data_IF_772404744555
#
_entry.id   IF_772404744555
#
_cell.length_a   1.000
_cell.length_b   1.000
_cell.length_c   1.000
_cell.angle_alpha   90.00
_cell.angle_beta   90.00
_cell.angle_gamma   90.00
#
_symmetry.space_group_name_H-M   'P 1'
#
loop_
_entity.id
_entity.type
_entity.pdbx_description
1 polymer ?
#
# COMPACT_ATOMS: atom_id res chain seq x y z
N UNK A 1 36.24 56.44 23.76
CA UNK A 1 35.02 55.89 23.77
C UNK A 1 33.73 56.34 23.64
N UNK A 2 32.67 55.80 22.65
CA UNK A 2 31.26 56.08 22.54
C UNK A 2 30.38 55.08 21.69
N UNK A 3 30.12 53.88 21.76
CA UNK A 3 29.76 53.33 20.68
C UNK A 3 27.93 54.02 20.55
N UNK A 4 27.40 53.68 19.36
CA UNK A 4 25.76 54.24 19.47
C UNK A 4 25.50 52.89 19.49
N UNK A 5 24.37 52.07 20.33
CA UNK A 5 24.04 51.23 19.93
C UNK A 5 22.25 51.74 19.82
N UNK A 6 21.91 51.09 18.73
CA UNK A 6 20.90 51.38 17.84
C UNK A 6 19.75 49.77 18.39
N UNK A 7 18.41 49.71 19.09
CA UNK A 7 17.80 48.64 19.15
C UNK A 7 16.23 49.27 18.22
N UNK A 8 15.77 48.28 17.35
CA UNK A 8 14.50 48.39 16.48
C UNK A 8 14.18 47.40 16.62
N UNK A 9 13.63 45.86 17.45
CA UNK A 9 11.79 45.77 17.89
C UNK A 9 11.33 45.45 16.75
N UNK A 10 11.05 44.16 16.14
CA UNK A 10 10.35 43.29 16.42
C UNK A 10 9.30 43.70 15.60
N UNK A 11 8.64 43.16 14.52
CA UNK A 11 6.92 43.14 14.44
C UNK A 11 7.19 42.37 12.77
N UNK A 12 6.53 40.69 12.49
CA UNK A 12 5.71 40.17 13.00
C UNK A 12 4.97 38.84 11.63
N UNK A 13 5.45 38.14 12.04
CA UNK A 13 3.94 37.00 10.39
C UNK A 13 4.11 36.28 9.43
N UNK A 14 4.34 34.77 9.90
CA UNK A 14 3.60 33.96 9.08
C UNK A 14 3.95 33.06 7.59
N UNK A 15 3.87 32.24 7.66
CA UNK A 15 4.03 30.96 6.68
C UNK A 15 5.59 30.28 6.84
N UNK A 16 5.29 28.53 7.85
CA UNK A 16 4.85 28.31 7.14
C UNK A 16 4.16 27.04 8.49
N UNK A 17 2.93 26.86 9.26
CA UNK A 17 2.49 26.06 10.09
C UNK A 17 2.46 24.86 8.83
N UNK A 18 3.36 24.10 8.49
CA UNK A 18 3.08 22.20 8.51
C UNK A 18 3.72 21.62 9.77
N UNK A 19 2.63 22.12 10.53
CA UNK A 19 2.28 21.02 11.89
C UNK A 19 1.58 19.80 11.16
N UNK A 20 2.67 19.17 10.37
CA UNK A 20 2.41 17.47 10.25
C UNK A 20 1.74 17.01 11.78
N UNK A 21 0.37 16.83 11.49
CA UNK A 21 -0.79 15.97 12.32
C UNK A 21 -0.21 14.60 12.54
N UNK A 22 1.10 14.48 13.02
CA UNK A 22 1.15 12.92 13.69
C UNK A 22 0.53 12.63 14.81
N UNK A 23 -0.35 12.21 14.51
CA UNK A 23 -1.37 11.41 15.17
C UNK A 23 -0.27 10.64 15.66
N UNK A 24 -0.32 10.74 17.17
CA UNK A 24 0.22 9.47 17.75
C UNK A 24 -0.49 7.74 17.82
N UNK A 25 -0.53 7.40 17.00
CA UNK A 25 -0.88 6.02 16.94
C UNK A 25 0.08 4.77 17.81
N UNK A 26 -0.71 4.25 18.72
CA UNK A 26 -0.24 3.67 19.47
C UNK A 26 0.53 2.97 18.73
N UNK A 27 2.02 2.54 18.95
CA UNK A 27 2.44 1.37 18.01
C UNK A 27 2.57 0.08 18.72
N UNK A 28 1.41 -0.34 17.99
CA UNK A 28 1.10 -1.82 17.96
C UNK A 28 2.15 -2.34 17.49
N UNK A 29 2.68 -3.33 17.86
CA UNK A 29 4.11 -4.14 17.43
C UNK A 29 3.73 -5.29 16.17
N UNK A 30 3.26 -4.28 14.99
CA UNK A 30 2.47 -5.48 13.83
C UNK A 30 3.37 -4.58 12.69
N UNK A 31 4.48 -5.11 12.07
CA UNK A 31 4.81 -4.88 10.95
C UNK A 31 4.06 -3.58 10.09
N UNK A 32 4.48 -2.78 10.27
CA UNK A 32 4.25 -1.43 9.56
C UNK A 32 4.51 -2.06 8.21
N UNK A 33 2.98 -2.24 7.24
CA UNK A 33 2.66 -2.40 6.01
C UNK A 33 2.77 -0.54 5.29
N UNK A 34 3.89 -0.28 4.97
CA UNK A 34 4.40 1.15 4.48
C UNK A 34 3.75 0.81 3.17
N UNK A 35 2.85 1.75 2.81
CA UNK A 35 1.45 1.61 1.53
C UNK A 35 1.92 2.50 1.01
N UNK A 36 3.04 2.85 0.53
CA UNK A 36 3.69 4.19 -0.20
C UNK A 36 5.28 4.08 -0.88
N UNK A 37 5.00 3.86 -2.08
CA UNK A 37 6.58 4.20 -3.14
C UNK A 37 7.11 5.45 -2.34
N UNK A 38 6.25 6.34 -2.05
CA UNK A 38 7.46 8.28 -1.97
C UNK A 38 6.84 8.44 -3.48
N UNK A 39 6.29 8.05 -4.30
CA UNK A 39 6.00 8.54 -5.72
C UNK A 39 4.54 9.13 -6.04
N UNK A 40 4.31 10.12 -6.66
CA UNK A 40 3.02 10.36 -6.80
C UNK A 40 2.20 9.03 -7.38
N UNK A 41 0.97 9.03 -7.15
CA UNK A 41 0.15 8.45 -7.86
C UNK A 41 -0.15 8.10 -9.47
N UNK A 42 0.48 7.09 -10.16
CA UNK A 42 -0.04 7.01 -11.57
C UNK A 42 1.58 7.06 -12.12
N UNK A 43 2.47 7.57 -11.16
CA UNK A 43 4.32 7.37 -11.58
C UNK A 43 4.83 5.88 -11.75
N UNK A 44 4.60 5.60 -13.00
CA UNK A 44 5.60 4.72 -13.24
C UNK A 44 6.88 4.65 -12.65
N UNK A 45 7.43 3.38 -12.57
CA UNK A 45 8.29 3.26 -11.66
C UNK A 45 9.03 1.40 -11.75
N UNK A 46 9.97 1.82 -12.23
CA UNK A 46 10.96 0.06 -12.27
C UNK A 46 10.84 -0.16 -10.79
N UNK A 47 10.32 -1.52 -10.36
CA UNK A 47 10.67 -1.88 -8.77
C UNK A 47 11.40 -3.49 -9.31
N UNK A 48 12.34 -3.49 -8.06
CA UNK A 48 12.58 -5.36 -7.82
C UNK A 48 11.51 -5.71 -6.73
N UNK A 49 10.93 -6.61 -6.86
CA UNK A 49 10.03 -7.45 -6.12
C UNK A 49 10.35 -8.50 -5.90
N UNK A 50 9.86 -9.32 -4.68
CA UNK A 50 9.57 -10.80 -4.43
C UNK A 50 8.02 -10.88 -4.26
N UNK A 51 7.31 -11.86 -4.46
CA UNK A 51 5.83 -12.04 -3.97
C UNK A 51 6.13 -13.37 -2.89
N UNK A 52 5.07 -13.16 -1.86
CA UNK A 52 4.90 -13.37 -0.80
C UNK A 52 3.92 -13.93 -0.07
N UNK A 53 3.35 -14.84 0.59
CA UNK A 53 2.05 -15.21 1.21
C UNK A 53 1.91 -14.46 2.01
N UNK A 54 0.46 -13.81 1.89
CA UNK A 54 -0.09 -12.98 3.16
C UNK A 54 -0.40 -13.79 4.43
N UNK A 55 -0.79 -15.36 4.50
CA UNK A 55 -0.80 -15.90 5.53
C UNK A 55 0.21 -15.88 6.41
N UNK A 56 1.41 -15.57 6.24
CA UNK A 56 2.70 -15.40 6.80
C UNK A 56 2.60 -14.57 7.70
N UNK A 57 1.74 -13.04 7.44
CA UNK A 57 1.97 -12.29 7.68
C UNK A 57 1.41 -11.79 9.04
N UNK A 58 0.39 -13.23 9.22
CA UNK A 58 -0.50 -13.13 10.44
C UNK A 58 -1.52 -12.07 10.38
N UNK A 59 -1.82 -11.76 9.41
CA UNK A 59 -3.18 -10.74 8.93
C UNK A 59 -4.22 -11.47 8.18
N UNK A 60 -4.83 -11.67 8.94
CA UNK A 60 -6.53 -12.72 9.12
C UNK A 60 -6.83 -11.18 7.20
N UNK A 61 -6.63 -10.66 6.99
CA UNK A 61 -7.38 -9.82 5.86
C UNK A 61 -6.09 -10.17 4.48
N UNK A 62 -5.14 -10.54 4.66
CA UNK A 62 -4.04 -10.87 3.96
C UNK A 62 -3.91 -12.53 3.51
N UNK A 63 -4.83 -13.21 4.36
CA UNK A 63 -4.93 -14.90 4.49
C UNK A 63 -5.42 -15.25 3.03
N UNK A 64 -4.71 -16.12 2.26
CA UNK A 64 -5.01 -16.45 1.01
C UNK A 64 -4.54 -15.51 -0.46
N UNK A 65 -4.31 -14.44 0.36
CA UNK A 65 -3.74 -13.25 -1.10
C UNK A 65 -2.24 -13.33 -1.25
N UNK A 66 -1.35 -13.63 -2.46
CA UNK A 66 -0.41 -13.11 -2.84
C UNK A 66 0.01 -11.36 -2.90
N UNK A 67 1.44 -11.17 -2.04
CA UNK A 67 1.51 -9.98 -2.03
C UNK A 67 2.76 -9.53 -2.76
N UNK A 68 3.70 -8.22 -2.59
CA UNK A 68 4.47 -7.81 -3.19
C UNK A 68 5.17 -7.25 -2.03
N UNK A 69 6.43 -7.57 -2.16
CA UNK A 69 7.45 -7.56 -1.34
C UNK A 69 8.54 -6.63 -2.19
N UNK A 70 8.48 -4.66 -1.81
CA UNK A 70 9.73 -4.27 -2.34
C UNK A 70 10.72 -4.15 -2.18
N UNK A 71 11.89 -4.38 -2.90
CA UNK A 71 13.79 -4.39 -2.74
C UNK A 71 14.03 -3.00 -3.13
N UNK A 72 13.66 -2.94 -4.00
CA UNK A 72 14.46 -1.56 -4.85
C UNK A 72 13.30 -1.18 -6.15
N UNK A 73 13.10 0.44 -5.79
CA UNK A 73 12.67 1.12 -6.76
C UNK A 73 13.86 1.82 -8.05
N UNK A 74 13.53 1.76 -8.63
CA UNK A 74 14.52 2.56 -9.99
C UNK A 74 15.60 2.14 -9.35
N UNK A 75 16.32 1.02 -9.42
CA UNK A 75 17.74 0.35 -9.00
C UNK A 75 18.27 0.98 -7.48
N UNK A 76 17.27 2.06 -6.86
CA UNK A 76 17.77 2.39 -5.56
C UNK A 76 17.20 1.66 -4.67
N UNK A 77 18.03 0.60 -3.81
CA UNK A 77 17.40 0.10 -2.77
C UNK A 77 16.28 0.43 -1.61
N UNK A 78 15.04 0.12 -1.13
CA UNK A 78 14.68 0.65 -0.33
C UNK A 78 15.43 0.13 1.08
N UNK A 79 15.10 1.32 1.97
CA UNK A 79 15.81 1.38 3.22
C UNK A 79 15.27 0.32 4.19
N UNK A 80 13.82 -0.17 3.97
CA UNK A 80 13.35 -1.24 4.19
C UNK A 80 12.44 -1.99 3.63
N UNK A 81 12.25 -3.13 3.35
CA UNK A 81 10.67 -3.77 2.54
C UNK A 81 10.05 -3.38 2.63
N UNK A 82 9.20 -2.75 1.95
CA UNK A 82 7.71 -3.07 2.58
C UNK A 82 6.56 -3.97 1.33
N UNK A 83 5.36 -4.11 2.14
CA UNK A 83 4.84 -5.02 0.88
C UNK A 83 3.40 -4.38 1.14
N UNK A 84 3.02 -4.84 -0.15
CA UNK A 84 1.60 -3.96 -0.87
C UNK A 84 0.82 -4.92 -1.73
N UNK A 85 -0.22 -4.93 -1.41
CA UNK A 85 -1.34 -5.47 -2.49
C UNK A 85 -0.82 -5.07 -3.93
N UNK A 86 -1.14 -6.00 -4.87
CA UNK A 86 -1.22 -5.56 -6.23
C UNK A 86 -2.29 -6.39 -6.94
N UNK A 87 -2.26 -5.58 -8.02
CA UNK A 87 -3.26 -6.30 -9.55
C UNK A 87 -2.57 -6.16 -9.97
N UNK A 88 -2.71 -7.03 -11.37
CA UNK A 88 -2.13 -7.65 -12.60
C UNK A 88 -3.08 -7.41 -13.69
N UNK A 89 -2.69 -6.79 -14.65
CA UNK A 89 -3.30 -6.26 -16.01
C UNK A 89 -2.74 -7.17 -16.84
N UNK A 90 -1.66 -7.36 -16.61
CA UNK A 90 -0.95 -9.12 -17.55
C UNK A 90 -1.48 -10.31 -17.83
N UNK A 91 -2.23 -10.75 -16.69
CA UNK A 91 -2.35 -11.85 -16.41
C UNK A 91 -0.92 -13.17 -15.47
N UNK A 92 0.08 -12.18 -15.67
CA UNK A 92 1.42 -13.02 -15.60
C UNK A 92 1.37 -13.48 -13.94
N UNK A 93 1.11 -12.85 -13.22
CA UNK A 93 0.96 -12.60 -11.85
C UNK A 93 -0.41 -12.85 -10.95
N UNK A 94 -0.24 -14.62 -10.79
CA UNK A 94 -1.71 -14.74 -10.00
C UNK A 94 -1.54 -13.81 -8.35
N UNK A 95 -2.67 -13.29 -8.04
CA UNK A 95 -3.06 -12.64 -6.52
C UNK A 95 -3.39 -13.61 -5.88
N UNK A 96 -3.80 -14.92 -5.87
CA UNK A 96 -4.40 -15.76 -4.99
C UNK A 96 -4.38 -17.40 -5.32
N UNK A 97 -4.27 -17.74 -4.38
CA UNK A 97 -4.24 -19.40 -4.94
C UNK A 97 -5.07 -20.07 -5.77
N UNK A 98 -6.56 -19.65 -6.37
CA UNK A 98 -7.12 -20.07 -7.28
C UNK A 98 -6.57 -19.32 -9.08
N UNK A 99 -6.26 -18.45 -8.38
CA UNK A 99 -5.36 -17.82 -9.78
C UNK A 99 -4.22 -18.54 -10.30
N UNK A 100 -3.24 -18.66 -9.11
CA UNK A 100 -2.20 -19.77 -9.20
C UNK A 100 -2.31 -21.42 -9.57
N UNK A 101 -3.19 -22.02 -9.34
CA UNK A 101 -3.84 -22.54 -9.73
C UNK A 101 -4.54 -22.94 -11.58
N UNK A 102 -5.21 -22.46 -11.57
CA UNK A 102 -5.31 -21.45 -13.13
C UNK A 102 -4.45 -21.98 -13.82
N UNK A 103 -3.28 -21.08 -13.32
CA UNK A 103 -2.12 -20.25 -14.07
C UNK A 103 -1.24 -21.65 -14.59
N UNK A 104 -1.26 -22.67 -13.32
CA UNK A 104 -0.01 -23.50 -13.46
C UNK A 104 -0.18 -25.10 -14.41
N UNK A 105 -2.06 -25.20 -13.58
CA UNK A 105 -2.96 -26.04 -14.86
C UNK A 105 -3.52 -25.72 -15.96
N UNK A 106 -3.83 -25.26 -16.33
CA UNK A 106 -4.71 -23.99 -17.65
C UNK A 106 -5.78 -24.55 -17.36
N UNK A 107 -6.16 -24.84 -16.53
CA UNK A 107 -7.76 -25.66 -16.44
C UNK A 107 -8.72 -24.75 -14.53
N UNK A 108 -9.63 -24.67 -14.36
CA UNK A 108 -10.51 -23.67 -13.45
C UNK A 108 -10.41 -25.12 -12.37
N UNK A 109 -10.78 -24.37 -11.27
CA UNK A 109 -10.37 -25.23 -9.97
C UNK A 109 -11.70 -25.51 -9.76
N UNK A 110 -12.04 -27.19 -10.02
CA UNK A 110 -13.39 -27.73 -9.52
C UNK A 110 -13.56 -27.67 -7.91
N UNK A 111 -12.52 -28.08 -7.15
CA UNK A 111 -12.44 -28.24 -5.53
C UNK A 111 -11.84 -27.22 -4.76
N UNK A 112 -11.77 -27.33 -3.72
CA UNK A 112 -11.11 -26.64 -2.12
C UNK A 112 -9.99 -26.93 -2.60
N UNK A 113 -8.83 -26.62 -1.75
CA UNK A 113 -7.50 -27.07 -2.56
C UNK A 113 -7.24 -27.56 -0.52
N UNK A 114 -6.09 -28.52 -1.01
CA UNK A 114 -5.92 -29.23 0.64
C UNK A 114 -4.29 -28.18 0.95
N UNK A 115 -4.25 -27.99 1.99
CA UNK A 115 -2.87 -27.35 2.71
C UNK A 115 -1.43 -27.96 2.14
N UNK A 116 -1.55 -29.23 1.33
CA UNK A 116 -0.44 -29.84 0.78
C UNK A 116 -0.57 -29.59 -1.02
N UNK A 117 -1.79 -29.24 -1.57
CA UNK A 117 -1.14 -28.69 -2.78
C UNK A 117 -1.36 -27.21 -2.62
N UNK A 118 -1.81 -26.38 -1.89
CA UNK A 118 -1.13 -24.71 -1.08
C UNK A 118 0.32 -24.92 -1.90
N UNK A 119 1.22 -25.59 -0.48
CA UNK A 119 2.56 -25.39 -0.22
C UNK A 119 3.19 -26.17 -1.98
N UNK A 120 2.63 -27.19 -2.61
CA UNK A 120 3.60 -27.78 -3.44
C UNK A 120 2.89 -26.56 -4.68
N UNK A 121 2.23 -25.93 -5.07
CA UNK A 121 1.85 -25.12 -5.73
C UNK A 121 2.97 -23.60 -5.43
N UNK A 122 2.91 -22.91 -4.28
CA UNK A 122 3.39 -21.85 -3.80
C UNK A 122 5.28 -22.14 -4.30
N UNK A 123 5.55 -23.12 -3.90
CA UNK A 123 6.74 -23.52 -3.79
C UNK A 123 7.83 -22.88 -5.01
N UNK A 124 7.33 -23.20 -5.90
CA UNK A 124 7.53 -22.19 -7.74
C UNK A 124 7.17 -21.14 -7.37
N UNK A 125 6.70 -20.31 -6.80
CA UNK A 125 5.74 -18.90 -6.98
C UNK A 125 6.13 -18.01 -5.76
N UNK A 126 6.22 -18.60 -4.41
CA UNK A 126 6.41 -17.58 -3.37
C UNK A 126 8.07 -17.50 -3.17
N UNK A 127 8.71 -16.42 -2.97
CA UNK A 127 10.16 -16.07 -3.19
C UNK A 127 10.83 -15.71 -4.01
N UNK A 128 10.14 -15.41 -5.22
CA UNK A 128 10.42 -15.58 -6.63
C UNK A 128 10.92 -14.05 -6.73
N UNK A 129 12.03 -13.87 -6.97
CA UNK A 129 12.18 -12.05 -7.21
C UNK A 129 12.29 -11.71 -8.58
N UNK A 130 11.86 -10.87 -9.47
CA UNK A 130 11.47 -10.79 -10.32
C UNK A 130 12.00 -8.57 -10.64
N UNK A 131 11.93 -8.27 -11.56
CA UNK A 131 11.78 -6.96 -12.34
C UNK A 131 10.52 -6.56 -12.98
N UNK A 132 9.30 -5.92 -12.71
CA UNK A 132 8.40 -5.30 -13.01
C UNK A 132 8.07 -3.89 -13.25
N UNK A 133 7.50 -3.03 -14.20
CA UNK A 133 7.21 -2.22 -14.26
C UNK A 133 5.76 -1.95 -13.77
N UNK A 134 5.25 -1.01 -12.62
CA UNK A 134 4.51 -0.61 -12.15
C UNK A 134 4.08 1.15 -11.06
N UNK A 135 2.85 1.49 -11.06
CA UNK A 135 2.50 2.43 -10.71
C UNK A 135 1.78 2.12 -9.46
N UNK A 136 1.85 3.28 -8.64
CA UNK A 136 1.07 3.01 -7.46
C UNK A 136 -0.22 4.10 -7.43
N UNK A 137 -1.03 3.53 -7.18
CA UNK A 137 -2.51 4.26 -6.94
C UNK A 137 -3.52 3.77 -5.63
N UNK A 138 -4.93 4.42 -5.73
CA UNK A 138 -5.67 3.70 -4.28
C UNK A 138 -6.93 3.90 -4.88
N UNK A 139 -8.17 3.38 -3.85
CA UNK A 139 -9.28 2.97 -3.37
C UNK A 139 -10.21 3.27 -2.18
N UNK A 140 -10.93 3.74 -2.21
CA UNK A 140 -11.85 3.37 -0.83
C UNK A 140 -12.10 2.52 -0.82
N UNK A 141 -12.00 1.15 0.06
CA UNK A 141 -12.65 0.88 1.09
C UNK A 141 -13.28 0.54 2.17
N UNK A 142 -14.68 -0.17 1.92
CA UNK A 142 -15.67 -0.13 3.34
C UNK A 142 -16.52 0.63 3.09
N UNK A 143 -17.35 0.82 3.88
CA UNK A 143 -18.61 1.44 3.75
C UNK A 143 -18.87 2.65 5.02
N UNK A 144 -18.97 3.60 4.56
CA UNK A 144 -19.29 4.96 5.38
C UNK A 144 -19.85 4.70 6.65
N UNK A 145 -20.07 4.91 7.57
CA UNK A 145 -20.72 4.75 8.71
C UNK A 145 -22.08 5.44 8.86
N UNK A 146 -22.86 5.68 8.74
CA UNK A 146 -24.62 5.62 9.16
C UNK A 146 -24.44 7.03 9.62
N UNK A 147 -23.66 6.82 11.25
CA UNK A 147 -23.73 7.99 11.98
C UNK A 147 -22.90 9.08 12.36
N UNK A 148 -21.83 8.95 10.82
CA UNK A 148 -21.30 10.07 10.72
C UNK A 148 -21.88 11.16 9.39
N UNK A 149 -23.64 10.38 9.22
CA UNK A 149 -24.18 11.24 8.77
C UNK A 149 -25.08 11.83 9.45
N UNK A 150 -25.23 11.90 10.50
CA UNK A 150 -26.19 12.17 11.93
C UNK A 150 -25.61 13.65 12.47
N UNK A 151 -26.00 14.70 12.55
CA UNK A 151 -26.64 15.95 13.02
C UNK A 151 -27.23 16.62 12.51
N UNK A 152 -28.42 16.63 12.42
CA UNK A 152 -29.20 17.34 12.59
C UNK A 152 -29.68 18.82 12.55
N UNK A 153 -28.82 20.01 11.80
CA UNK A 153 -29.25 21.23 12.43
C UNK A 153 -28.12 22.09 11.41
N UNK A 154 -26.92 21.51 10.80
CA UNK A 154 -26.37 22.50 9.83
C UNK A 154 -26.04 21.90 8.12
N UNK A 155 -26.12 23.07 7.75
CA UNK A 155 -26.24 22.91 5.92
C UNK A 155 -24.77 23.36 5.46
N UNK A 156 -23.97 22.40 6.35
CA UNK A 156 -22.53 22.50 5.53
C UNK A 156 -22.44 20.77 4.83
N UNK A 157 -21.65 20.60 3.64
CA UNK A 157 -21.14 19.50 3.35
C UNK A 157 -20.42 18.73 4.51
N UNK A 158 -20.72 17.48 4.41
CA UNK A 158 -19.71 17.20 5.40
C UNK A 158 -18.84 16.17 4.94
N UNK A 159 -17.94 16.49 5.48
CA UNK A 159 -16.65 16.03 5.39
C UNK A 159 -16.60 14.50 6.08
N UNK A 160 -16.69 13.45 5.23
CA UNK A 160 -16.54 12.19 5.68
C UNK A 160 -14.97 12.15 6.37
N UNK A 161 -15.30 11.33 7.45
CA UNK A 161 -13.66 10.93 8.16
C UNK A 161 -13.21 9.81 7.59
N UNK A 162 -12.31 9.81 7.17
CA UNK A 162 -11.87 7.90 7.14
C UNK A 162 -11.76 7.30 8.41
N UNK A 163 -11.90 6.06 8.59
CA UNK A 163 -12.32 5.14 9.78
C UNK A 163 -11.82 4.03 9.42
N UNK A 164 -11.54 3.27 10.29
CA UNK A 164 -11.35 1.36 10.13
C UNK A 164 -12.48 1.09 9.13
N UNK A 165 -13.85 1.22 9.03
CA UNK A 165 -14.69 0.59 8.11
C UNK A 165 -14.77 2.14 6.85
N UNK A 166 -14.12 2.66 6.83
CA UNK A 166 -14.10 3.73 5.62
C UNK A 166 -12.77 4.09 5.12
N UNK A 167 -11.85 3.26 4.39
CA UNK A 167 -10.16 3.92 4.32
C UNK A 167 -9.99 4.23 2.96
N UNK A 168 -8.90 5.04 2.76
CA UNK A 168 -8.30 4.76 1.41
C UNK A 168 -7.19 3.79 1.70
N UNK A 169 -7.24 2.72 0.54
CA UNK A 169 -5.99 1.83 0.62
C UNK A 169 -5.16 2.06 -0.65
N UNK A 170 -4.00 1.87 -0.49
CA UNK A 170 -3.10 2.24 -1.90
C UNK A 170 -2.86 0.89 -1.91
N UNK A 171 -2.36 0.25 -3.57
CA UNK A 171 -1.96 -0.99 -4.32
C UNK A 171 -1.36 -0.65 -5.57
N UNK A 172 -0.61 -1.46 -5.81
CA UNK A 172 0.35 -1.35 -7.22
C UNK A 172 -0.56 -2.07 -8.46
N UNK A 173 -0.31 -1.79 -9.63
CA UNK A 173 -0.94 -2.16 -10.78
C UNK A 173 0.56 -2.41 -11.51
N UNK A 174 0.35 -3.40 -11.89
CA UNK A 174 1.37 -4.55 -12.59
C UNK A 174 1.11 -4.33 -14.20
N UNK A 175 2.06 -3.55 -14.98
CA UNK A 175 1.90 -3.42 -16.40
C UNK A 175 2.76 -4.54 -17.06
N UNK A 176 2.57 -5.24 -17.31
CA UNK A 176 3.53 -6.32 -17.97
C UNK A 176 3.85 -5.88 -19.42
N UNK A 177 3.07 -4.97 -20.46
CA UNK A 177 3.19 -4.93 -21.83
C UNK A 177 3.80 -3.67 -21.42
N UNK A 178 4.69 -2.77 -20.78
CA UNK A 178 5.67 -2.33 -21.37
C UNK A 178 6.70 -3.08 -19.90
N UNK A 179 7.56 -3.51 -21.68
CA UNK A 179 8.84 -4.28 -21.86
C UNK A 179 9.94 -3.09 -21.37
N UNK A 180 10.88 -3.29 -20.99
CA UNK A 180 12.38 -2.04 -20.97
C UNK A 180 12.55 -2.77 -21.91
#
# INVERSE_FOLDING_TARGET
MKKYFLPALFVIFALISNLYFGQNRIPNSSSVIKENLDYPFGTLVKLKVEIVDGTDLKLKAMEGRYLIKIKEVNDIPADKPFIMEFVDDSGEFPTEHFSLYKKLYKIEAEHDFSLDDIKKMQKYYVGRTFIVLAYETGKFVGTPNESDYVRKKVNLPRLMRQDVSFQFKNYLVIDSKLKD
#
